data_IF_694657241689
#
_entry.id   IF_694657241689
#
_cell.length_a   1.000
_cell.length_b   1.000
_cell.length_c   1.000
_cell.angle_alpha   90.00
_cell.angle_beta   90.00
_cell.angle_gamma   90.00
#
_symmetry.space_group_name_H-M   'P 1'
#
loop_
_entity.id
_entity.type
_entity.pdbx_description
1 polymer ?
#
# COMPACT_ATOMS: atom_id res chain seq x y z
N UNK A 1 -20.86 -3.92 -29.24
CA UNK A 1 -19.78 -4.06 -28.94
C UNK A 1 -19.10 -4.21 -27.54
N UNK A 2 -19.20 -5.01 -26.70
CA UNK A 2 -18.82 -5.20 -25.70
C UNK A 2 -18.03 -3.93 -24.56
N UNK A 3 -18.62 -3.73 -23.50
CA UNK A 3 -17.80 -2.36 -22.77
C UNK A 3 -16.71 -3.18 -22.34
N UNK A 4 -15.82 -2.35 -22.59
CA UNK A 4 -13.95 -2.88 -21.36
C UNK A 4 -14.22 -2.70 -20.27
N UNK A 5 -13.60 -3.33 -19.63
CA UNK A 5 -14.28 -3.76 -18.10
C UNK A 5 -12.61 -3.66 -17.16
N UNK A 6 -12.31 -3.05 -16.54
CA UNK A 6 -10.97 -2.73 -15.36
C UNK A 6 -11.70 -2.65 -13.80
N UNK A 7 -10.23 -2.64 -12.90
CA UNK A 7 -10.55 -2.31 -11.49
C UNK A 7 -9.98 -1.05 -11.34
N UNK A 8 -9.96 -0.03 -10.25
CA UNK A 8 -9.24 0.43 -9.83
C UNK A 8 -8.16 0.04 -8.87
N UNK A 9 -7.49 -0.45 -8.45
CA UNK A 9 -6.23 -0.89 -7.92
C UNK A 9 -6.71 -1.67 -6.96
N UNK A 10 -6.31 -1.43 -6.20
CA UNK A 10 -6.75 -2.15 -5.25
C UNK A 10 -7.33 -3.99 -4.92
N UNK A 11 -6.64 -4.76 -4.42
CA UNK A 11 -7.50 -5.99 -4.15
C UNK A 11 -7.16 -6.86 -2.76
N UNK A 12 -8.25 -7.35 -2.17
CA UNK A 12 -7.77 -8.65 -1.11
C UNK A 12 -6.72 -8.92 -1.15
N UNK A 13 -5.43 -8.65 -0.18
CA UNK A 13 -4.72 -9.07 0.14
C UNK A 13 -4.50 -10.89 0.48
N UNK A 14 -4.18 -11.95 -0.44
CA UNK A 14 -3.95 -13.35 0.55
C UNK A 14 -3.27 -13.46 1.66
N UNK A 15 -3.63 -13.71 3.21
CA UNK A 15 -3.27 -13.97 4.50
C UNK A 15 -1.80 -14.45 4.56
N UNK A 16 -1.19 -14.95 3.46
CA UNK A 16 0.39 -15.05 3.53
C UNK A 16 1.00 -14.18 3.42
N UNK A 17 0.33 -12.88 2.96
CA UNK A 17 1.32 -11.58 2.62
C UNK A 17 1.82 -10.55 3.69
N UNK A 18 3.36 -10.91 3.79
CA UNK A 18 3.66 -10.53 4.70
C UNK A 18 3.36 -8.64 5.20
N UNK A 19 2.33 -7.89 3.98
CA UNK A 19 2.56 -6.53 4.44
C UNK A 19 0.79 -6.24 4.91
N UNK A 20 0.44 -5.61 5.80
CA UNK A 20 -1.04 -5.57 6.17
C UNK A 20 -1.46 -4.06 5.30
N UNK A 21 -2.78 -4.69 4.89
CA UNK A 21 -3.35 -3.52 3.96
C UNK A 21 -3.95 -2.37 4.67
N UNK A 22 -3.95 -1.40 5.03
CA UNK A 22 -4.15 -0.39 5.73
C UNK A 22 -5.67 -0.03 5.34
N UNK A 23 -6.34 -1.28 4.37
CA UNK A 23 -8.21 -1.12 4.87
C UNK A 23 -8.23 -2.15 6.00
N UNK A 24 -7.11 -2.95 5.95
CA UNK A 24 -7.90 -3.93 7.36
C UNK A 24 -7.50 -3.71 8.65
N UNK A 25 -6.91 -2.07 8.56
CA UNK A 25 -6.78 -1.38 10.59
C UNK A 25 -7.78 -0.36 10.02
N UNK A 26 -8.36 -0.22 11.20
CA UNK A 26 -9.00 1.47 11.28
C UNK A 26 -8.35 2.24 11.29
N UNK A 27 -8.33 3.24 10.97
CA UNK A 27 -7.42 4.32 10.88
C UNK A 27 -7.37 5.18 12.15
N UNK A 28 -8.34 4.94 13.57
CA UNK A 28 -8.53 5.34 14.32
C UNK A 28 -7.57 4.52 15.27
N UNK A 29 -7.41 3.35 14.55
CA UNK A 29 -7.05 1.58 15.27
C UNK A 29 -5.16 2.57 16.27
N UNK A 30 -5.35 2.20 17.58
CA UNK A 30 -4.13 2.43 18.54
C UNK A 30 -2.79 1.69 17.51
N UNK A 31 -2.67 0.92 17.00
CA UNK A 31 -1.80 0.14 16.31
C UNK A 31 -1.84 -0.36 14.92
N UNK A 32 -2.37 0.88 14.56
CA UNK A 32 -2.20 1.48 13.10
C UNK A 32 -0.92 1.59 12.56
N UNK A 33 -0.04 2.52 12.72
CA UNK A 33 1.43 3.11 12.91
C UNK A 33 2.10 1.90 13.01
N UNK A 34 1.85 0.64 13.51
CA UNK A 34 2.74 -0.58 13.75
C UNK A 34 2.22 -1.38 13.30
N UNK A 35 1.23 -1.90 12.72
CA UNK A 35 0.47 -3.13 12.13
C UNK A 35 0.97 -2.28 10.19
N UNK A 36 0.92 -1.43 9.93
CA UNK A 36 0.86 -0.93 8.58
C UNK A 36 2.30 -0.06 8.18
N UNK A 37 1.96 0.90 8.76
CA UNK A 37 3.34 2.03 8.77
C UNK A 37 4.68 1.28 9.22
N UNK A 38 5.31 0.30 10.55
CA UNK A 38 6.76 -0.09 10.73
C UNK A 38 6.82 -1.44 10.21
N UNK A 39 5.53 -2.32 9.66
CA UNK A 39 5.21 -3.69 9.14
C UNK A 39 5.87 -3.62 7.61
N UNK A 40 5.57 -2.26 7.23
CA UNK A 40 6.18 -2.16 5.55
C UNK A 40 7.63 -2.85 5.59
N UNK A 41 8.28 -2.84 6.18
CA UNK A 41 9.89 -3.78 6.20
C UNK A 41 9.64 -4.94 6.34
N UNK A 42 8.54 -5.80 6.61
CA UNK A 42 8.49 -7.11 6.32
C UNK A 42 8.52 -7.74 4.97
N UNK A 43 8.17 -6.62 4.05
CA UNK A 43 7.86 -7.09 2.83
C UNK A 43 8.77 -6.38 1.98
N UNK A 44 10.07 -5.99 2.95
CA UNK A 44 11.77 -5.62 1.78
C UNK A 44 12.51 -6.92 1.74
N UNK A 45 11.90 -8.22 2.27
CA UNK A 45 13.03 -8.87 2.25
C UNK A 45 13.04 -10.19 1.10
N UNK A 46 13.92 -10.95 0.66
CA UNK A 46 13.89 -11.84 -0.33
C UNK A 46 12.88 -13.06 -0.91
N UNK A 47 12.64 -13.26 0.69
CA UNK A 47 11.31 -14.13 0.94
C UNK A 47 9.88 -13.72 0.38
N UNK A 48 10.07 -12.16 1.23
CA UNK A 48 8.87 -11.81 0.77
C UNK A 48 8.33 -11.19 -0.54
N UNK A 49 9.52 -11.02 -1.50
CA UNK A 49 9.62 -11.11 -2.59
C UNK A 49 8.71 -12.06 -3.60
N UNK A 50 8.99 -13.15 -3.14
CA UNK A 50 8.45 -14.58 -3.80
C UNK A 50 7.29 -14.17 -3.55
N UNK A 51 6.64 -14.72 -2.19
CA UNK A 51 5.34 -14.22 -1.84
C UNK A 51 4.37 -12.96 -2.37
N UNK A 52 4.96 -12.28 -2.52
CA UNK A 52 4.21 -10.79 -2.85
C UNK A 52 4.02 -11.11 -5.08
N UNK A 53 5.52 -11.56 -5.60
CA UNK A 53 4.75 -12.19 -6.66
C UNK A 53 4.24 -13.42 -6.72
N UNK A 54 3.82 -14.20 -6.21
CA UNK A 54 3.26 -15.32 -6.25
C UNK A 54 1.63 -14.65 -5.82
N UNK A 55 1.12 -13.84 -5.19
CA UNK A 55 0.01 -12.86 -4.52
C UNK A 55 -0.54 -12.27 -5.83
N UNK A 56 0.56 -11.14 -6.60
CA UNK A 56 0.34 -10.52 -7.69
C UNK A 56 -0.30 -11.84 -8.70
N UNK A 57 0.48 -12.44 -9.03
CA UNK A 57 0.40 -13.66 -10.07
C UNK A 57 -1.43 -14.13 -9.96
N UNK A 58 -1.64 -14.44 -8.74
CA UNK A 58 -2.69 -15.11 -7.95
C UNK A 58 -4.01 -13.91 -8.44
N UNK A 59 -3.60 -12.98 -7.99
CA UNK A 59 -5.37 -11.63 -7.79
C UNK A 59 -5.16 -11.41 -9.79
N UNK A 60 -4.07 -11.45 -10.10
CA UNK A 60 -4.17 -11.06 -11.97
C UNK A 60 -5.02 -12.06 -12.54
N UNK A 61 -5.17 -13.25 -12.02
CA UNK A 61 -5.73 -14.68 -12.81
C UNK A 61 -6.67 -14.82 -12.07
N UNK A 62 -7.65 -13.96 -11.10
CA UNK A 62 -8.89 -13.92 -10.62
C UNK A 62 -9.48 -13.45 -11.04
N UNK A 63 -9.23 -11.99 -11.35
CA UNK A 63 -9.77 -10.66 -12.33
C UNK A 63 -9.70 -11.03 -13.23
N UNK A 64 -8.97 -11.99 -14.29
CA UNK A 64 -8.99 -12.24 -15.47
C UNK A 64 -9.83 -13.64 -15.58
N UNK A 65 -10.03 -14.84 -14.73
CA UNK A 65 -10.83 -15.64 -14.34
C UNK A 65 -12.40 -14.75 -14.09
N UNK A 66 -12.47 -13.48 -13.87
CA UNK A 66 -13.78 -13.18 -13.45
C UNK A 66 -14.29 -12.50 -15.01
N UNK A 67 -13.62 -12.42 -15.76
CA UNK A 67 -13.85 -11.34 -17.15
C UNK A 67 -12.97 -10.38 -17.40
N UNK A 68 -12.44 -9.59 -16.80
CA UNK A 68 -11.88 -8.35 -16.30
C UNK A 68 -10.88 -8.27 -17.45
N UNK A 69 -10.84 -7.24 -18.53
CA UNK A 69 -10.32 -7.34 -19.52
C UNK A 69 -8.94 -6.38 -19.20
N UNK A 70 -8.78 -5.41 -18.57
CA UNK A 70 -7.81 -4.85 -17.94
C UNK A 70 -7.10 -5.27 -16.23
N UNK A 71 -6.68 -5.88 -16.03
CA UNK A 71 -6.08 -6.76 -14.47
C UNK A 71 -5.54 -5.46 -14.01
N UNK A 72 -5.71 -5.57 -12.91
CA UNK A 72 -4.68 -4.56 -12.17
C UNK A 72 -3.37 -5.73 -11.43
N UNK A 73 -2.29 -4.65 -10.86
CA UNK A 73 -1.75 -5.66 -9.86
C UNK A 73 -1.81 -5.86 -8.30
N UNK A 74 -3.49 -5.95 -7.84
CA UNK A 74 -3.80 -5.77 -7.12
C UNK A 74 -3.61 -4.47 -5.62
N UNK A 75 -2.34 -3.79 -5.81
CA UNK A 75 -1.57 -3.46 -4.90
C UNK A 75 -0.94 -4.22 -3.91
N UNK A 76 -0.73 -5.34 -4.20
CA UNK A 76 -0.48 -6.21 -3.11
C UNK A 76 0.66 -6.06 -2.92
N UNK A 77 1.42 -4.81 -3.49
CA UNK A 77 2.96 -4.37 -3.01
C UNK A 77 3.21 -3.46 -1.95
N UNK A 78 1.49 -3.10 -2.08
CA UNK A 78 1.39 -1.62 -0.87
C UNK A 78 0.91 -1.96 0.48
N UNK A 79 1.22 -1.19 1.72
CA UNK A 79 0.52 -1.20 2.61
C UNK A 79 0.00 0.01 2.44
N UNK A 80 -0.18 1.19 1.84
CA UNK A 80 -0.81 2.48 1.38
C UNK A 80 -0.64 2.89 0.19
N UNK A 81 -1.52 3.43 -0.40
CA UNK A 81 -1.45 3.57 -1.59
C UNK A 81 -1.01 4.83 -1.93
N UNK A 82 -0.90 6.07 -0.90
CA UNK A 82 0.57 6.93 -0.84
C UNK A 82 1.79 6.58 -0.51
N UNK A 83 1.42 6.29 0.56
CA UNK A 83 3.06 5.70 1.66
C UNK A 83 4.07 5.02 0.76
N UNK A 84 3.56 4.20 0.53
CA UNK A 84 4.80 3.63 -0.55
C UNK A 84 5.34 3.96 -1.35
N UNK A 85 4.63 5.17 -2.35
CA UNK A 85 5.52 6.05 -3.03
C UNK A 85 5.99 6.87 -2.28
N UNK A 86 6.16 7.38 -1.35
CA UNK A 86 6.41 8.69 -0.47
C UNK A 86 8.03 8.03 0.05
N UNK A 87 8.16 6.34 -0.01
CA UNK A 87 9.47 5.58 0.31
C UNK A 87 10.10 5.77 -0.44
N UNK A 88 9.85 6.24 -1.42
CA UNK A 88 11.18 5.99 -2.42
C UNK A 88 11.15 7.71 -3.19
N UNK A 89 11.04 8.68 -2.33
CA UNK A 89 11.04 9.90 -2.24
C UNK A 89 11.96 10.35 -1.14
N UNK A 90 12.89 11.39 -1.36
CA UNK A 90 13.50 12.09 -0.18
C UNK A 90 12.56 12.75 0.46
N UNK A 91 13.00 13.44 1.49
CA UNK A 91 12.57 14.75 2.32
C UNK A 91 11.44 14.03 3.13
N UNK A 92 11.01 12.90 2.92
CA UNK A 92 9.58 12.35 4.21
C UNK A 92 10.56 11.15 4.82
N UNK A 93 10.02 11.51 6.75
CA UNK A 93 10.65 11.37 7.75
C UNK A 93 8.93 9.94 8.13
N UNK A 94 8.74 9.12 8.51
CA UNK A 94 8.37 7.95 8.63
C UNK A 94 8.40 7.74 10.56
N UNK A 95 9.42 7.88 10.95
CA UNK A 95 9.25 7.99 12.42
C UNK A 95 9.30 8.93 12.98
N UNK A 96 9.43 10.11 12.56
CA UNK A 96 8.35 11.59 13.50
C UNK A 96 7.34 11.83 13.10
N UNK A 97 6.17 11.10 13.15
CA UNK A 97 5.05 11.17 12.40
C UNK A 97 4.13 12.58 13.17
N UNK A 98 3.48 13.44 12.20
CA UNK A 98 2.51 14.66 12.54
C UNK A 98 0.87 14.26 12.37
N UNK A 99 0.57 14.74 14.07
CA UNK A 99 -1.13 14.62 14.10
C UNK A 99 -1.46 14.94 12.80
N UNK A 100 -2.52 14.84 12.37
CA UNK A 100 -3.49 15.51 11.32
C UNK A 100 -4.61 15.32 11.45
N UNK A 101 -5.79 16.53 11.49
CA UNK A 101 -6.75 16.23 11.00
C UNK A 101 -7.46 15.87 9.99
N UNK A 102 -8.16 15.29 9.42
CA UNK A 102 -8.47 14.44 8.03
C UNK A 102 -10.04 14.85 7.82
N UNK A 103 -10.78 15.08 6.39
CA UNK A 103 -11.74 14.72 6.40
C UNK A 103 -12.62 16.19 6.79
N UNK A 104 -12.48 17.08 7.04
CA UNK A 104 -13.44 18.06 7.50
C UNK A 104 -13.51 17.63 9.43
N UNK A 105 -12.97 17.18 10.06
CA UNK A 105 -12.90 16.85 11.03
C UNK A 105 -12.80 15.42 11.52
N UNK A 106 -13.45 14.16 10.39
CA UNK A 106 -13.77 13.36 10.58
C UNK A 106 -13.15 12.08 11.27
N UNK A 107 -11.68 12.50 10.99
CA UNK A 107 -10.73 11.18 12.10
C UNK A 107 -9.24 12.21 12.20
N UNK A 108 -8.86 11.46 12.82
CA UNK A 108 -7.44 12.19 13.17
C UNK A 108 -6.50 11.24 13.16
N UNK A 109 -5.20 11.45 12.28
CA UNK A 109 -4.14 10.24 12.21
C UNK A 109 -2.85 10.57 12.23
N UNK A 110 -1.80 9.97 12.93
CA UNK A 110 -0.45 10.85 12.50
C UNK A 110 0.04 9.99 11.25
N UNK A 111 0.70 10.88 10.59
CA UNK A 111 0.85 10.93 9.42
C UNK A 111 2.81 11.16 9.00
N UNK A 112 3.36 10.36 7.87
CA UNK A 112 5.04 10.91 7.80
C UNK A 112 4.90 12.19 7.26
N UNK A 113 5.78 13.18 8.03
CA UNK A 113 6.57 14.37 7.74
C UNK A 113 7.39 14.80 6.97
N UNK A 114 6.95 15.77 6.29
CA UNK A 114 7.90 16.28 5.03
C UNK A 114 8.86 17.38 5.31
N UNK A 115 10.31 16.85 6.00
CA UNK A 115 11.34 17.69 6.42
C UNK A 115 12.17 18.44 5.69
N UNK A 116 12.10 18.31 4.36
CA UNK A 116 12.96 18.86 3.22
C UNK A 116 11.96 18.82 1.75
N UNK A 117 13.28 18.86 0.69
CA UNK A 117 12.75 19.02 -0.54
C UNK A 117 12.22 17.37 -1.28
N UNK A 118 11.24 17.24 -1.60
CA UNK A 118 10.68 16.07 -2.30
C UNK A 118 11.45 15.92 -3.98
N UNK A 119 13.00 14.97 -3.69
CA UNK A 119 13.18 13.87 -4.55
C UNK A 119 13.09 12.94 -5.05
N UNK A 120 12.50 12.18 -6.10
CA UNK A 120 12.66 10.91 -6.32
C UNK A 120 14.14 10.44 -5.75
N UNK A 121 13.91 9.27 -5.37
CA UNK A 121 15.39 8.78 -5.11
C UNK A 121 15.83 7.66 -6.53
N UNK A 122 16.83 8.55 -7.16
CA UNK A 122 17.22 7.40 -8.27
C UNK A 122 17.07 5.91 -7.74
N UNK A 123 16.99 4.91 -9.18
CA UNK A 123 17.27 3.43 -9.09
C UNK A 123 18.63 3.57 -9.29
N UNK A 124 18.54 2.48 -8.15
CA UNK A 124 19.95 1.82 -8.04
C UNK A 124 19.91 0.21 -8.99
#
# INVERSE_FOLDING_TARGET
MALTTTCIGAYPKPDYVPITDWFQVGHDAKDYNDRVLRKWRDGQTDAARDLLDKATAEVVADQIACGIDVPTDGEVRRENYVHYQCRHFDGFDFEGLTKRVLRNGAYVSELPTIRGPVRPRGES
#
